data_IF_226720335439
#
_entry.id   IF_226720335439
#
_cell.length_a   1.000
_cell.length_b   1.000
_cell.length_c   1.000
_cell.angle_alpha   90.00
_cell.angle_beta   90.00
_cell.angle_gamma   90.00
#
_symmetry.space_group_name_H-M   'P 1'
#
loop_
_entity.id
_entity.type
_entity.pdbx_description
1 polymer ?
#
# COMPACT_ATOMS: atom_id res chain seq x y z
N UNK A 1 39.73 18.55 25.23
CA UNK A 1 39.71 17.53 24.46
C UNK A 1 38.61 16.39 24.55
N UNK A 2 38.23 16.36 25.57
CA UNK A 2 37.31 14.83 25.90
C UNK A 2 36.02 15.47 25.22
N UNK A 3 35.39 16.62 25.76
CA UNK A 3 34.14 17.46 25.55
C UNK A 3 34.18 17.15 24.32
N UNK A 4 34.95 17.71 22.96
CA UNK A 4 35.06 17.75 22.31
C UNK A 4 34.79 16.29 21.50
N UNK A 5 35.78 15.36 21.64
CA UNK A 5 35.17 13.79 21.28
C UNK A 5 33.90 13.23 21.47
N UNK A 6 32.96 13.37 22.77
CA UNK A 6 31.93 13.34 22.87
C UNK A 6 31.14 13.71 22.31
N UNK A 7 31.10 15.21 21.89
CA UNK A 7 30.01 15.60 20.98
C UNK A 7 30.19 14.89 19.69
N UNK A 8 31.71 14.70 18.86
CA UNK A 8 31.49 13.94 17.74
C UNK A 8 30.91 12.86 17.57
N UNK A 9 31.25 11.90 18.67
CA UNK A 9 30.97 10.69 18.89
C UNK A 9 29.16 10.73 18.78
N UNK A 10 28.45 11.85 19.62
CA UNK A 10 26.95 11.72 19.89
C UNK A 10 26.57 12.39 18.42
N UNK A 11 27.01 13.04 17.17
CA UNK A 11 26.60 13.75 15.82
C UNK A 11 26.79 12.39 15.19
N UNK A 12 28.00 11.65 15.30
CA UNK A 12 27.77 10.26 14.35
C UNK A 12 26.74 9.28 14.26
N UNK A 13 26.39 8.93 15.78
CA UNK A 13 25.54 8.19 15.95
C UNK A 13 23.82 9.02 15.59
N UNK A 14 23.67 10.09 16.21
CA UNK A 14 22.48 11.26 15.68
C UNK A 14 22.17 11.14 14.18
N UNK A 15 22.99 11.36 13.38
CA UNK A 15 22.94 12.00 11.94
C UNK A 15 22.15 10.66 11.20
N UNK A 16 22.42 9.26 11.42
CA UNK A 16 22.09 8.20 11.04
C UNK A 16 20.73 7.80 11.01
N UNK A 17 20.18 7.67 12.75
CA UNK A 17 19.19 7.89 12.96
C UNK A 17 18.14 8.75 12.81
N UNK A 18 18.27 10.00 12.69
CA UNK A 18 17.24 11.00 11.82
C UNK A 18 17.13 10.74 10.28
N UNK A 19 18.19 10.24 9.53
CA UNK A 19 18.76 9.70 7.91
C UNK A 19 17.30 8.58 8.29
N UNK A 20 17.78 7.73 8.72
CA UNK A 20 16.70 6.53 9.14
C UNK A 20 15.08 6.82 8.95
N UNK A 21 14.87 7.52 10.14
CA UNK A 21 13.54 8.25 10.23
C UNK A 21 12.86 8.65 9.64
N UNK A 22 13.72 9.45 8.56
CA UNK A 22 13.46 10.44 7.85
C UNK A 22 12.94 8.95 6.52
N UNK A 23 14.11 8.65 6.07
CA UNK A 23 13.80 7.95 4.66
C UNK A 23 12.42 7.00 5.08
N UNK A 24 11.99 5.91 6.54
CA UNK A 24 11.05 4.94 6.50
C UNK A 24 9.65 6.35 6.74
N UNK A 25 9.49 7.44 7.02
CA UNK A 25 8.36 8.08 6.82
C UNK A 25 8.45 8.71 4.92
N UNK A 26 9.54 8.54 4.70
CA UNK A 26 9.26 9.04 2.91
C UNK A 26 8.77 7.39 2.62
N UNK A 27 9.79 6.03 2.59
CA UNK A 27 8.99 5.25 1.76
C UNK A 27 7.78 4.50 2.33
N UNK A 28 7.36 4.92 3.88
CA UNK A 28 5.86 4.49 4.13
C UNK A 28 5.53 5.15 3.02
N UNK A 29 5.48 6.59 2.80
CA UNK A 29 4.59 7.68 2.21
C UNK A 29 4.48 7.44 0.57
N UNK A 30 5.78 6.74 0.21
CA UNK A 30 6.00 5.99 -1.22
C UNK A 30 4.84 4.64 -1.49
N UNK A 31 5.49 3.98 -0.53
CA UNK A 31 4.45 2.68 -0.76
C UNK A 31 3.28 2.64 -0.17
N UNK A 32 2.55 3.71 0.69
CA UNK A 32 1.05 3.95 0.23
C UNK A 32 0.78 4.88 -0.80
N UNK A 33 1.27 5.88 -1.70
CA UNK A 33 0.96 6.21 -2.78
C UNK A 33 1.42 5.56 -3.93
N UNK A 34 2.31 4.80 -4.08
CA UNK A 34 3.01 4.07 -4.93
C UNK A 34 2.49 2.44 -5.16
N UNK A 35 2.03 2.07 -4.24
CA UNK A 35 1.24 1.11 -4.29
C UNK A 35 -0.32 1.14 -4.04
N UNK A 36 -0.62 2.30 -3.49
CA UNK A 36 -1.86 2.77 -3.78
C UNK A 36 -2.35 3.24 -5.04
N UNK A 37 -1.68 3.57 -6.09
CA UNK A 37 -1.62 3.61 -7.50
C UNK A 37 -1.68 1.93 -8.02
N UNK A 38 -1.15 1.07 -7.99
CA UNK A 38 -0.76 -0.14 -8.72
C UNK A 38 -2.05 -1.15 -7.37
N UNK A 39 -2.22 -0.53 -7.02
CA UNK A 39 -3.84 -1.37 -6.13
C UNK A 39 -5.42 -0.98 -6.76
N UNK A 40 -5.16 -0.48 -7.96
CA UNK A 40 -6.76 -0.10 -9.31
C UNK A 40 -6.44 -0.86 -9.90
N UNK A 41 -6.42 -2.70 -9.24
CA UNK A 41 -6.88 -3.60 -9.58
C UNK A 41 -7.64 -4.29 -8.66
N UNK A 42 -8.26 -3.51 -7.49
CA UNK A 42 -9.40 -4.00 -6.72
C UNK A 42 -10.65 -3.71 -7.16
N UNK A 43 -10.91 -3.08 -8.79
CA UNK A 43 -11.75 -2.98 -9.68
C UNK A 43 -11.83 -3.71 -10.80
N UNK A 44 -10.30 -4.50 -10.83
CA UNK A 44 -10.34 -5.35 -12.29
C UNK A 44 -10.86 -6.88 -11.55
N UNK A 45 -10.70 -7.52 -10.21
CA UNK A 45 -10.83 -7.97 -10.06
C UNK A 45 -12.69 -8.90 -9.16
N UNK A 46 -13.43 -7.79 -9.79
CA UNK A 46 -15.00 -7.75 -9.29
C UNK A 46 -15.47 -7.14 -10.49
N UNK A 47 -16.68 -7.47 -10.52
CA UNK A 47 -17.91 -7.41 -11.67
C UNK A 47 -18.84 -7.23 -10.86
N UNK A 48 -19.48 -5.68 -11.80
CA UNK A 48 -20.73 -5.66 -11.15
C UNK A 48 -21.99 -6.08 -12.10
N UNK A 49 -22.91 -6.60 -11.82
CA UNK A 49 -23.95 -7.53 -11.75
C UNK A 49 -24.49 -6.36 -12.55
N UNK A 50 -25.41 -6.20 -13.78
CA UNK A 50 -25.79 -5.19 -13.94
C UNK A 50 -27.34 -4.87 -13.58
N UNK A 51 -28.12 -6.23 -13.48
CA UNK A 51 -29.27 -6.00 -12.61
C UNK A 51 -29.40 -5.67 -11.41
N UNK A 52 -28.82 -6.55 -10.16
CA UNK A 52 -28.74 -6.05 -8.82
C UNK A 52 -27.25 -5.08 -8.23
N UNK A 53 -26.43 -4.32 -9.22
CA UNK A 53 -25.30 -4.20 -8.58
C UNK A 53 -24.13 -4.69 -7.92
N UNK A 54 -24.54 -5.60 -7.85
CA UNK A 54 -24.11 -6.44 -6.52
C UNK A 54 -22.90 -6.42 -6.94
N UNK A 55 -21.22 -6.43 -6.11
CA UNK A 55 -19.99 -6.73 -6.71
C UNK A 55 -19.81 -8.04 -6.46
N UNK A 56 -19.40 -8.85 -7.58
CA UNK A 56 -19.21 -10.16 -7.17
C UNK A 56 -17.36 -10.68 -7.77
N UNK A 57 -17.14 -11.29 -7.21
CA UNK A 57 -15.74 -11.80 -7.44
C UNK A 57 -15.24 -12.54 -9.15
N UNK A 58 -14.24 -11.43 -9.84
CA UNK A 58 -14.38 -12.63 -10.83
C UNK A 58 -13.53 -13.52 -10.40
N UNK A 59 -13.94 -14.81 -10.60
CA UNK A 59 -12.98 -16.34 -10.83
C UNK A 59 -12.79 -16.57 -12.12
N UNK A 60 -12.29 -17.88 -12.32
CA UNK A 60 -11.57 -18.42 -13.43
C UNK A 60 -12.93 -19.32 -14.41
N UNK A 61 -14.03 -19.07 -13.37
CA UNK A 61 -15.24 -19.31 -14.52
C UNK A 61 -16.10 -18.29 -15.14
N UNK A 62 -16.92 -19.03 -15.82
CA UNK A 62 -17.88 -17.84 -16.24
C UNK A 62 -18.89 -17.05 -14.89
N UNK A 63 -18.97 -16.03 -15.06
CA UNK A 63 -19.40 -14.83 -13.67
C UNK A 63 -21.10 -15.17 -13.55
N UNK A 64 -21.25 -15.38 -12.51
CA UNK A 64 -22.46 -15.84 -11.91
C UNK A 64 -22.61 -15.01 -10.94
N UNK A 65 -24.32 -14.84 -10.63
CA UNK A 65 -24.92 -13.35 -10.05
C UNK A 65 -25.29 -14.54 -8.97
N UNK A 66 -25.13 -14.96 -7.64
CA UNK A 66 -25.99 -15.68 -6.87
C UNK A 66 -27.21 -15.08 -6.63
N UNK A 67 -27.34 -13.41 -6.12
CA UNK A 67 -28.24 -13.21 -6.03
C UNK A 67 -29.80 -12.81 -7.14
N UNK A 68 -28.97 -12.70 -8.51
CA UNK A 68 -29.59 -13.08 -9.59
C UNK A 68 -30.16 -14.26 -10.22
N UNK A 69 -28.84 -15.52 -9.75
CA UNK A 69 -29.01 -17.04 -10.06
C UNK A 69 -28.59 -17.24 -11.58
N UNK A 70 -28.13 -16.25 -12.30
CA UNK A 70 -27.72 -15.94 -13.80
C UNK A 70 -26.31 -15.66 -14.05
N UNK A 71 -25.80 -16.00 -15.75
CA UNK A 71 -24.47 -16.13 -15.81
C UNK A 71 -24.58 -14.35 -16.71
N UNK A 72 -23.56 -13.86 -17.04
CA UNK A 72 -23.77 -12.90 -17.72
C UNK A 72 -21.95 -12.42 -18.35
#
# INVERSE_FOLDING_TARGET
>A
MIYFALILLGIVIAIPILLVNKFESSMRSFFRGGFGGLGQGENSNYITCTKCQTKIKRVHTAPYCEKCRQFF
#
